data_IF_957444102468
#
_entry.id   IF_957444102468
#
_cell.length_a   1.000
_cell.length_b   1.000
_cell.length_c   1.000
_cell.angle_alpha   90.00
_cell.angle_beta   90.00
_cell.angle_gamma   90.00
#
_symmetry.space_group_name_H-M   'P 1'
#
loop_
_entity.id
_entity.type
_entity.pdbx_description
1 polymer ?
#
# COMPACT_ATOMS: atom_id res chain seq x y z
N UNK A 1 43.80 -7.66 -21.00
CA UNK A 1 43.06 -8.24 -20.51
C UNK A 1 42.10 -7.49 -19.92
N UNK A 2 41.95 -6.81 -19.04
CA UNK A 2 41.51 -6.40 -17.88
C UNK A 2 39.98 -5.29 -18.47
N UNK A 3 40.33 -5.22 -19.76
CA UNK A 3 39.23 -4.40 -20.10
C UNK A 3 37.83 -4.86 -20.80
N UNK A 4 38.37 -6.37 -21.50
CA UNK A 4 37.61 -7.50 -21.52
C UNK A 4 36.63 -7.85 -20.31
N UNK A 5 36.99 -8.03 -18.97
CA UNK A 5 36.22 -7.99 -17.93
C UNK A 5 35.38 -7.12 -17.31
N UNK A 6 35.98 -5.53 -17.50
CA UNK A 6 35.24 -4.52 -17.25
C UNK A 6 33.65 -4.63 -18.23
N UNK A 7 33.90 -4.66 -19.39
CA UNK A 7 32.40 -4.87 -20.51
C UNK A 7 31.80 -6.17 -20.36
N UNK A 8 32.36 -6.87 -19.66
CA UNK A 8 31.18 -8.17 -18.86
C UNK A 8 30.51 -7.63 -17.88
N UNK A 9 31.45 -6.79 -17.48
CA UNK A 9 30.37 -6.72 -15.96
C UNK A 9 29.51 -5.68 -16.01
N UNK A 10 29.64 -5.16 -16.63
CA UNK A 10 28.63 -3.61 -17.54
C UNK A 10 27.16 -4.48 -17.40
N UNK A 11 27.91 -5.66 -18.81
CA UNK A 11 26.85 -6.17 -19.73
C UNK A 11 26.11 -7.15 -18.04
N UNK A 12 26.65 -7.72 -17.55
CA UNK A 12 25.70 -8.48 -16.09
C UNK A 12 25.05 -7.48 -15.17
N UNK A 13 25.89 -6.57 -15.27
CA UNK A 13 24.71 -4.92 -13.99
C UNK A 13 23.71 -4.73 -14.76
N UNK A 14 23.62 -4.35 -16.13
CA UNK A 14 22.32 -4.00 -17.20
C UNK A 14 21.62 -5.31 -17.44
N UNK A 15 21.90 -6.53 -17.23
CA UNK A 15 21.08 -7.58 -17.42
C UNK A 15 20.37 -7.87 -15.81
N UNK A 16 21.08 -7.49 -14.76
CA UNK A 16 20.50 -7.42 -13.61
C UNK A 16 19.60 -6.78 -13.37
N UNK A 17 19.77 -5.38 -13.65
CA UNK A 17 18.78 -4.39 -13.52
C UNK A 17 17.58 -4.36 -14.41
N UNK A 18 17.73 -4.75 -15.28
CA UNK A 18 16.15 -5.14 -16.07
C UNK A 18 15.66 -6.24 -15.73
N UNK A 19 16.58 -7.61 -14.86
CA UNK A 19 15.63 -8.53 -14.51
C UNK A 19 14.69 -8.02 -12.98
N UNK A 20 15.57 -6.88 -12.16
CA UNK A 20 14.96 -6.35 -11.04
C UNK A 20 13.65 -5.84 -11.23
N UNK A 21 13.83 -4.36 -12.78
CA UNK A 21 12.41 -4.30 -12.74
C UNK A 21 12.08 -5.00 -13.62
N UNK A 22 11.91 -6.36 -13.79
CA UNK A 22 11.15 -7.51 -14.13
C UNK A 22 10.03 -7.57 -12.99
N UNK A 23 10.77 -8.30 -11.63
CA UNK A 23 10.61 -8.67 -10.72
C UNK A 23 9.93 -7.77 -10.20
N UNK A 24 9.93 -6.57 -9.88
CA UNK A 24 9.49 -5.39 -9.25
C UNK A 24 7.95 -5.32 -9.88
N UNK A 25 7.79 -5.02 -11.82
CA UNK A 25 6.42 -5.01 -12.04
C UNK A 25 5.74 -6.17 -11.47
N UNK A 26 6.78 -7.43 -11.81
CA UNK A 26 5.46 -9.02 -11.11
C UNK A 26 5.14 -9.11 -10.08
N UNK A 27 5.83 -8.12 -9.10
CA UNK A 27 5.40 -7.61 -7.81
C UNK A 27 4.51 -7.07 -7.31
N UNK A 28 4.65 -5.88 -8.35
CA UNK A 28 3.03 -4.87 -8.06
C UNK A 28 1.95 -5.51 -8.90
N UNK A 29 1.99 -6.36 -10.14
CA UNK A 29 0.90 -6.88 -10.77
C UNK A 29 0.12 -7.44 -9.82
N UNK A 30 0.93 -8.85 -9.09
CA UNK A 30 0.76 -9.83 -7.79
C UNK A 30 -0.47 -8.93 -6.69
N UNK A 31 0.38 -7.68 -5.97
CA UNK A 31 -0.35 -7.02 -5.11
C UNK A 31 -1.37 -6.50 -5.72
N UNK A 32 -1.52 -5.89 -6.55
CA UNK A 32 -2.96 -5.23 -7.51
C UNK A 32 -4.17 -6.35 -7.91
N UNK A 33 -3.85 -7.86 -7.93
CA UNK A 33 -4.32 -9.11 -8.29
C UNK A 33 -4.62 -9.65 -6.39
N UNK A 34 -4.04 -9.60 -5.72
CA UNK A 34 -4.46 -10.06 -4.66
C UNK A 34 -5.35 -8.65 -4.03
N UNK A 35 -5.23 -7.22 -3.54
CA UNK A 35 -6.28 -6.68 -3.69
C UNK A 35 -8.00 -6.71 -4.33
N UNK A 36 -7.58 -6.82 -5.40
CA UNK A 36 -8.74 -6.82 -6.05
C UNK A 36 -9.65 -8.55 -5.91
N UNK A 37 -8.60 -9.30 -5.78
CA UNK A 37 -9.17 -10.76 -4.94
C UNK A 37 -10.26 -10.02 -3.43
N UNK A 38 -9.42 -9.40 -2.72
CA UNK A 38 -9.76 -9.26 -1.10
C UNK A 38 -10.80 -8.33 -1.22
N UNK A 39 -11.02 -7.44 -2.05
CA UNK A 39 -11.82 -6.41 -2.78
C UNK A 39 -13.39 -7.40 -3.12
N UNK A 40 -13.07 -8.49 -3.85
CA UNK A 40 -14.61 -9.56 -4.49
C UNK A 40 -14.72 -10.38 -2.90
N UNK A 41 -13.94 -10.62 -2.60
CA UNK A 41 -14.50 -11.27 -0.84
C UNK A 41 -15.11 -10.59 0.17
N UNK A 42 -14.69 -9.27 -0.28
CA UNK A 42 -15.28 -8.33 0.73
C UNK A 42 -17.01 -8.49 -0.02
N UNK A 43 -17.10 -7.86 -0.60
CA UNK A 43 -18.02 -7.97 -1.29
C UNK A 43 -19.38 -8.68 -1.02
N UNK A 44 -18.53 -9.85 -1.50
CA UNK A 44 -19.46 -11.54 -1.46
C UNK A 44 -20.08 -11.38 -0.05
N UNK A 45 -19.44 -11.32 1.14
CA UNK A 45 -19.67 -11.38 2.64
C UNK A 45 -20.44 -9.93 3.13
N UNK A 46 -20.29 -8.77 2.67
CA UNK A 46 -21.73 -7.85 2.78
C UNK A 46 -22.87 -8.23 2.69
N UNK A 47 -22.43 -9.11 0.62
CA UNK A 47 -24.25 -8.96 -0.06
C UNK A 47 -24.64 -10.50 0.70
N UNK A 48 -23.58 -11.49 1.65
CA UNK A 48 -24.24 -12.50 2.33
C UNK A 48 -24.78 -12.13 3.61
N UNK A 49 -24.67 -10.73 4.61
CA UNK A 49 -25.18 -10.62 5.44
C UNK A 49 -25.96 -9.75 4.93
N UNK A 50 -26.20 -8.93 4.31
CA UNK A 50 -27.37 -8.28 4.10
C UNK A 50 -27.60 -8.21 2.30
N UNK A 51 -28.14 -9.18 2.14
CA UNK A 51 -29.11 -9.06 0.40
C UNK A 51 -29.34 -8.13 -0.01
N UNK A 52 -29.58 -6.90 0.47
CA UNK A 52 -30.64 -5.71 -0.11
C UNK A 52 -29.52 -4.10 -0.55
N UNK A 53 -28.12 -5.03 0.40
CA UNK A 53 -27.05 -3.83 -0.31
C UNK A 53 -27.13 -4.13 -1.55
N UNK A 54 -26.34 -2.43 -2.30
CA UNK A 54 -25.83 -2.68 -3.48
C UNK A 54 -24.73 -2.63 -3.52
N UNK A 55 -23.81 -2.51 -4.52
CA UNK A 55 -22.37 -2.56 -4.21
C UNK A 55 -21.85 -0.81 -4.60
N UNK A 56 -22.73 0.12 -5.35
CA UNK A 56 -22.72 1.47 -5.18
C UNK A 56 -23.02 2.20 -3.31
N UNK A 57 -23.22 1.13 -2.65
CA UNK A 57 -23.76 1.57 -0.90
C UNK A 57 -22.54 0.74 -0.35
N UNK A 58 -22.21 -0.15 -0.48
CA UNK A 58 -20.75 -0.94 0.00
C UNK A 58 -19.57 0.18 -0.16
N UNK A 59 -19.63 0.65 -1.17
CA UNK A 59 -18.62 1.54 -2.03
C UNK A 59 -18.26 2.52 -1.13
N UNK A 60 -19.88 3.45 -1.29
CA UNK A 60 -19.49 4.84 -0.35
C UNK A 60 -19.77 4.81 1.19
N UNK A 61 -20.02 3.02 1.81
CA UNK A 61 -19.60 3.17 3.46
C UNK A 61 -18.04 3.18 3.42
N UNK A 62 -17.36 1.97 2.74
CA UNK A 62 -15.99 1.94 2.44
C UNK A 62 -15.36 3.43 2.34
N UNK A 63 -15.70 4.00 1.30
CA UNK A 63 -14.83 5.77 1.27
C UNK A 63 -15.23 6.68 2.67
N UNK A 64 -16.16 6.24 3.43
CA UNK A 64 -16.84 7.06 4.30
C UNK A 64 -15.71 6.87 5.95
N UNK A 65 -15.89 5.09 5.89
CA UNK A 65 -14.80 4.59 6.33
C UNK A 65 -13.41 4.86 6.70
N UNK A 66 -12.95 5.13 5.72
CA UNK A 66 -11.80 4.93 4.84
C UNK A 66 -11.68 6.93 5.31
N UNK A 67 -12.29 7.48 5.23
CA UNK A 67 -12.23 8.98 5.82
C UNK A 67 -11.83 9.07 7.62
N UNK A 68 -13.15 8.65 7.88
CA UNK A 68 -12.90 8.25 9.90
C UNK A 68 -11.45 8.33 10.19
N UNK A 69 -10.94 6.37 9.61
CA UNK A 69 -9.52 6.55 10.02
C UNK A 69 -8.44 7.61 9.51
N UNK A 70 -8.34 8.12 8.59
CA UNK A 70 -7.70 9.18 8.04
C UNK A 70 -7.52 10.29 9.14
N UNK A 71 -9.04 10.81 9.45
CA UNK A 71 -9.04 12.15 10.71
C UNK A 71 -8.55 11.14 12.09
N UNK A 72 -9.32 10.64 12.39
CA UNK A 72 -8.48 9.53 13.40
C UNK A 72 -7.04 9.08 13.79
N UNK A 73 -6.17 9.23 12.39
CA UNK A 73 -4.75 8.51 12.16
C UNK A 73 -4.45 10.26 12.90
N UNK A 74 -4.94 11.13 11.89
CA UNK A 74 -4.28 12.55 12.01
C UNK A 74 -4.64 13.54 13.13
N UNK A 75 -6.13 13.35 14.23
CA UNK A 75 -5.67 13.60 15.21
C UNK A 75 -4.86 12.84 16.33
N UNK A 76 -4.85 11.95 16.11
CA UNK A 76 -3.94 10.94 16.69
C UNK A 76 -2.27 11.36 16.92
N UNK A 77 -1.66 11.81 15.63
CA UNK A 77 -0.57 12.59 15.83
C UNK A 77 -0.73 13.76 15.98
N UNK A 78 -1.33 14.05 16.12
CA UNK A 78 -1.35 15.52 16.31
C UNK A 78 -1.14 15.63 17.95
N UNK A 79 -2.68 15.29 18.82
CA UNK A 79 -1.98 14.86 20.08
C UNK A 79 -0.55 14.56 20.42
N UNK A 80 -0.36 12.91 19.68
CA UNK A 80 1.38 12.74 19.89
C UNK A 80 1.85 13.92 20.06
N UNK A 81 1.80 14.51 18.85
CA UNK A 81 3.37 16.15 18.87
C UNK A 81 2.38 17.19 20.02
N UNK A 82 1.57 17.05 20.36
CA UNK A 82 1.28 17.89 21.47
C UNK A 82 1.53 17.80 22.65
N UNK A 83 1.66 16.32 23.01
CA UNK A 83 2.15 15.55 24.12
C UNK A 83 3.54 15.63 24.49
N UNK A 84 4.17 15.51 23.07
CA UNK A 84 5.95 15.95 23.21
C UNK A 84 6.12 16.88 23.57
N UNK A 85 5.07 18.55 23.02
CA UNK A 85 5.47 19.39 23.38
C UNK A 85 5.83 20.34 24.81
N UNK A 86 4.64 19.38 25.81
CA UNK A 86 4.64 19.47 27.52
C UNK A 86 5.34 19.38 28.02
N UNK A 87 5.81 17.71 27.03
CA UNK A 87 7.01 17.40 28.14
C UNK A 87 8.42 18.02 27.57
N UNK A 88 8.66 18.46 26.78
CA UNK A 88 9.38 19.05 26.33
C UNK A 88 9.76 20.88 27.26
N UNK A 89 8.41 21.49 27.75
CA UNK A 89 8.41 22.37 27.71
C UNK A 89 8.10 22.62 30.00
N UNK A 90 8.60 21.02 30.53
CA UNK A 90 8.53 21.07 32.02
C UNK A 90 9.71 20.70 32.57
N UNK A 91 11.20 20.44 31.56
CA UNK A 91 12.33 20.15 31.41
C UNK A 91 13.51 21.65 31.29
#
# INVERSE_FOLDING_TARGET
>A
MAKKDLTKIDRDLEEAKKKVADLENEKRQAEENLQKQIGKLYVQIQLKKDKSQSYETILDDLKTELELIKQEEKARREEAKNRQLISSDEH
#
